data_IF_849744942390
#
_entry.id   IF_849744942390
#
_cell.length_a   1.000
_cell.length_b   1.000
_cell.length_c   1.000
_cell.angle_alpha   90.00
_cell.angle_beta   90.00
_cell.angle_gamma   90.00
#
_symmetry.space_group_name_H-M   'P 1'
#
loop_
_entity.id
_entity.type
_entity.pdbx_description
1 polymer ?
#
# COMPACT_ATOMS: atom_id res chain seq x y z
N UNK A 1 -34.16 -82.84 16.74
CA UNK A 1 -33.70 -83.20 18.48
C UNK A 1 -33.79 -81.32 18.73
N UNK A 2 -34.39 -80.90 19.49
CA UNK A 2 -34.89 -79.69 20.52
C UNK A 2 -33.79 -79.83 21.82
N UNK A 3 -33.31 -79.01 23.02
CA UNK A 3 -33.77 -77.50 22.81
C UNK A 3 -32.33 -76.89 22.77
N UNK A 4 -32.20 -75.38 22.65
CA UNK A 4 -32.25 -74.76 24.18
C UNK A 4 -32.49 -73.21 23.57
N UNK A 5 -33.23 -72.53 24.79
CA UNK A 5 -33.31 -71.59 24.88
C UNK A 5 -31.90 -69.78 24.44
N UNK A 6 -32.23 -69.36 24.15
CA UNK A 6 -32.83 -67.99 23.85
C UNK A 6 -32.04 -66.34 24.87
N UNK A 7 -32.45 -65.40 24.61
CA UNK A 7 -32.28 -64.06 25.17
C UNK A 7 -31.22 -63.18 24.50
N UNK A 8 -32.05 -62.02 23.82
CA UNK A 8 -31.61 -60.78 23.89
C UNK A 8 -30.19 -60.25 23.55
N UNK A 9 -30.25 -59.35 23.15
CA UNK A 9 -30.60 -57.94 22.47
C UNK A 9 -29.95 -57.33 21.43
N UNK A 10 -30.30 -55.95 20.62
CA UNK A 10 -29.56 -56.03 19.58
C UNK A 10 -28.23 -54.37 20.05
N UNK A 11 -27.71 -54.63 18.85
CA UNK A 11 -27.00 -53.65 18.99
C UNK A 11 -26.13 -53.93 17.37
N UNK A 12 -25.71 -52.61 16.32
CA UNK A 12 -25.01 -52.16 15.29
C UNK A 12 -26.01 -52.62 13.79
N UNK A 13 -25.87 -51.66 13.33
CA UNK A 13 -26.78 -52.06 12.06
C UNK A 13 -28.00 -51.66 11.33
N UNK A 14 -27.63 -49.98 11.37
CA UNK A 14 -27.52 -49.50 9.57
C UNK A 14 -28.89 -50.08 8.89
N UNK A 15 -29.26 -48.83 9.00
CA UNK A 15 -30.48 -48.88 7.76
C UNK A 15 -29.78 -47.12 7.08
N UNK A 16 -29.60 -47.34 6.13
CA UNK A 16 -29.02 -46.03 4.86
C UNK A 16 -30.09 -45.16 4.56
N UNK A 17 -29.58 -44.14 4.53
CA UNK A 17 -30.53 -43.16 3.49
C UNK A 17 -31.58 -42.55 4.07
N UNK A 18 -31.30 -40.85 4.19
CA UNK A 18 -32.47 -40.49 3.56
C UNK A 18 -31.80 -38.81 3.97
N UNK A 19 -31.73 -38.15 3.01
CA UNK A 19 -30.87 -37.03 3.02
C UNK A 19 -30.52 -35.50 3.40
N UNK A 20 -29.10 -35.90 3.95
CA UNK A 20 -28.28 -34.89 4.25
C UNK A 20 -27.39 -34.23 3.26
N UNK A 21 -27.39 -34.82 2.28
CA UNK A 21 -26.53 -33.88 1.08
C UNK A 21 -26.71 -32.56 0.56
N UNK A 22 -27.70 -32.27 0.62
CA UNK A 22 -28.30 -31.12 -0.49
C UNK A 22 -28.21 -29.84 0.19
N UNK A 23 -28.28 -29.76 1.90
CA UNK A 23 -27.66 -28.40 2.62
C UNK A 23 -26.72 -27.98 3.05
N UNK A 24 -25.44 -29.00 2.89
CA UNK A 24 -23.90 -28.49 2.99
C UNK A 24 -23.56 -28.28 1.65
N UNK A 25 -23.71 -28.57 0.17
CA UNK A 25 -23.25 -28.38 -0.56
C UNK A 25 -23.97 -26.52 -1.15
N UNK A 26 -24.38 -26.26 -0.43
CA UNK A 26 -25.66 -24.95 -1.09
C UNK A 26 -24.40 -24.13 0.01
N UNK A 27 -24.24 -24.24 1.13
CA UNK A 27 -23.51 -23.42 2.24
C UNK A 27 -22.21 -23.43 1.48
N UNK A 28 -21.50 -24.38 1.46
CA UNK A 28 -19.79 -24.07 0.74
C UNK A 28 -19.75 -23.77 -0.77
N UNK A 29 -20.93 -23.78 -1.78
CA UNK A 29 -21.25 -22.78 -2.83
C UNK A 29 -21.15 -21.38 -2.79
N UNK A 30 -21.84 -21.00 -1.80
CA UNK A 30 -22.61 -19.44 -1.17
C UNK A 30 -20.72 -18.79 -0.77
N UNK A 31 -20.23 -19.80 0.26
CA UNK A 31 -18.91 -19.20 0.83
C UNK A 31 -17.98 -19.09 -0.10
N UNK A 32 -17.58 -20.07 -0.95
CA UNK A 32 -16.79 -20.39 -2.34
C UNK A 32 -17.10 -19.04 -2.94
N UNK A 33 -18.22 -18.87 -3.68
CA UNK A 33 -18.60 -17.25 -4.17
C UNK A 33 -18.43 -16.31 -3.47
N UNK A 34 -18.92 -15.98 -2.32
CA UNK A 34 -18.72 -14.58 -1.38
C UNK A 34 -16.72 -14.67 -1.43
N UNK A 35 -16.26 -15.64 -1.39
CA UNK A 35 -14.78 -15.71 -0.81
C UNK A 35 -13.94 -15.35 -2.04
N UNK A 36 -14.35 -15.80 -3.42
CA UNK A 36 -14.16 -15.57 -5.35
C UNK A 36 -14.45 -14.04 -5.56
N UNK A 37 -15.22 -13.84 -4.81
CA UNK A 37 -16.01 -12.53 -4.73
C UNK A 37 -15.25 -11.15 -3.73
N UNK A 38 -14.65 -11.44 -2.90
CA UNK A 38 -13.55 -10.52 -1.93
C UNK A 38 -12.77 -10.57 -2.54
N UNK A 39 -12.20 -12.07 -2.93
CA UNK A 39 -10.42 -11.79 -3.83
C UNK A 39 -10.49 -10.85 -4.92
N UNK A 40 -11.79 -11.39 -6.05
CA UNK A 40 -12.28 -10.19 -6.77
C UNK A 40 -12.25 -9.05 -6.55
N UNK A 41 -12.78 -8.63 -6.09
CA UNK A 41 -12.67 -6.97 -4.79
C UNK A 41 -11.24 -6.63 -4.92
N UNK A 42 -10.78 -7.15 -3.89
CA UNK A 42 -9.16 -7.22 -3.66
C UNK A 42 -8.35 -6.33 -4.62
N UNK A 43 -8.11 -7.82 -5.67
CA UNK A 43 -7.53 -7.76 -6.83
C UNK A 43 -7.79 -6.34 -7.65
N UNK A 44 -9.23 -6.02 -7.68
CA UNK A 44 -9.34 -4.59 -8.31
C UNK A 44 -9.20 -3.81 -7.63
N UNK A 45 -9.56 -3.55 -6.44
CA UNK A 45 -8.81 -1.97 -5.40
C UNK A 45 -7.61 -2.02 -5.50
N UNK A 46 -6.90 -3.21 -5.41
CA UNK A 46 -5.04 -3.36 -5.50
C UNK A 46 -4.61 -2.38 -6.68
N UNK A 47 -5.06 -3.20 -7.96
CA UNK A 47 -4.84 -2.60 -9.16
C UNK A 47 -5.07 -0.73 -9.48
N UNK A 48 -6.41 -0.20 -9.14
CA UNK A 48 -7.01 0.96 -9.26
C UNK A 48 -6.30 2.08 -8.43
N UNK A 49 -5.92 1.10 -7.14
CA UNK A 49 -5.21 2.40 -5.66
C UNK A 49 -3.87 2.61 -6.47
N UNK A 50 -3.34 2.17 -6.87
CA UNK A 50 -1.92 2.70 -7.35
C UNK A 50 -1.69 3.61 -8.77
N UNK A 51 -3.05 3.06 -9.66
CA UNK A 51 -2.41 4.06 -10.63
C UNK A 51 -3.76 5.41 -10.47
N UNK A 52 -4.16 5.80 -8.86
CA UNK A 52 -5.69 6.66 -8.72
C UNK A 52 -5.76 7.92 -8.87
N UNK A 53 -4.59 8.62 -9.29
CA UNK A 53 -4.87 10.16 -10.42
C UNK A 53 -3.90 10.09 -10.86
N UNK A 54 -3.54 9.34 -11.81
CA UNK A 54 -1.97 9.47 -12.67
C UNK A 54 -0.90 10.01 -12.11
N UNK A 55 -0.22 9.60 -11.27
CA UNK A 55 1.00 9.31 -10.97
C UNK A 55 1.63 8.64 -11.13
N UNK A 56 2.90 9.00 -11.56
CA UNK A 56 3.62 7.61 -12.14
C UNK A 56 4.98 7.33 -10.75
N UNK A 57 4.97 6.40 -10.29
CA UNK A 57 5.84 5.59 -9.48
C UNK A 57 7.39 5.81 -9.70
N UNK A 58 8.22 6.22 -9.47
CA UNK A 58 9.43 5.74 -9.00
C UNK A 58 10.40 4.49 -8.08
N UNK A 59 10.91 3.88 -9.29
CA UNK A 59 11.21 2.61 -8.50
C UNK A 59 12.46 2.86 -7.65
N UNK A 60 13.32 3.66 -8.17
CA UNK A 60 14.58 4.08 -7.43
C UNK A 60 14.53 5.30 -6.62
N UNK A 61 14.07 5.60 -6.10
CA UNK A 61 13.92 7.21 -5.61
C UNK A 61 14.83 8.05 -5.34
N UNK A 62 16.18 7.29 -4.63
CA UNK A 62 17.05 8.49 -4.47
C UNK A 62 18.35 8.30 -5.05
N UNK A 63 17.67 9.08 -6.08
CA UNK A 63 18.67 9.59 -7.26
C UNK A 63 19.22 11.20 -6.98
N UNK A 64 20.34 11.52 -7.73
CA UNK A 64 20.78 13.14 -7.62
C UNK A 64 19.55 14.00 -7.95
N UNK A 65 18.92 14.16 -8.91
CA UNK A 65 17.54 14.83 -9.22
C UNK A 65 16.76 14.63 -8.14
N UNK A 66 16.27 13.67 -7.05
CA UNK A 66 15.02 13.88 -6.02
C UNK A 66 15.98 14.22 -5.12
N UNK A 67 17.15 13.74 -4.48
CA UNK A 67 17.84 14.57 -3.62
C UNK A 67 17.74 16.09 -3.45
N UNK A 68 17.91 16.70 -5.01
CA UNK A 68 18.10 18.33 -5.02
C UNK A 68 16.66 18.81 -4.82
N UNK A 69 15.49 18.03 -5.37
CA UNK A 69 14.38 18.96 -5.00
C UNK A 69 13.89 18.54 -3.52
N UNK A 70 14.47 17.23 -2.78
CA UNK A 70 13.82 17.20 -1.47
C UNK A 70 14.97 18.45 -0.58
N UNK A 71 16.18 18.86 -0.47
CA UNK A 71 17.14 20.11 -0.25
C UNK A 71 16.58 21.14 -0.28
N UNK A 72 16.38 21.25 -1.80
CA UNK A 72 15.16 22.93 -2.26
C UNK A 72 14.18 22.73 -1.26
N UNK A 73 13.56 21.33 -1.16
CA UNK A 73 11.95 21.95 -0.45
C UNK A 73 12.21 22.42 1.17
N UNK A 74 13.06 21.14 1.49
CA UNK A 74 13.46 21.31 2.74
C UNK A 74 14.34 23.05 3.32
N UNK A 75 15.24 23.34 2.64
CA UNK A 75 15.68 24.83 2.74
C UNK A 75 14.83 25.97 2.72
N UNK A 76 13.95 25.92 1.62
CA UNK A 76 12.83 26.58 1.13
C UNK A 76 11.84 27.18 2.40
N UNK A 77 11.60 25.87 3.13
CA UNK A 77 10.30 25.84 3.79
C UNK A 77 10.41 26.21 5.23
N UNK A 78 11.69 25.21 5.62
CA UNK A 78 12.44 25.40 6.97
C UNK A 78 13.15 26.82 7.33
N UNK A 79 13.86 27.72 6.41
CA UNK A 79 14.77 28.95 6.74
C UNK A 79 16.11 28.56 7.01
N UNK A 80 16.44 27.01 6.51
CA UNK A 80 17.96 26.85 7.14
C UNK A 80 18.38 26.07 6.11
N UNK A 81 20.23 26.12 6.68
CA UNK A 81 21.44 26.10 5.81
C UNK A 81 20.88 24.26 5.31
N UNK A 82 21.54 23.89 4.55
CA UNK A 82 21.65 22.30 4.01
C UNK A 82 22.85 21.88 4.17
N UNK A 83 23.76 22.62 4.53
CA UNK A 83 25.14 22.21 5.34
C UNK A 83 25.45 21.50 6.45
N UNK A 84 25.51 20.20 6.53
CA UNK A 84 25.83 18.98 7.29
C UNK A 84 24.92 18.40 7.28
N UNK A 85 23.89 18.68 6.61
CA UNK A 85 22.14 17.34 6.52
C UNK A 85 22.25 16.88 5.38
N UNK A 86 22.11 15.27 5.12
CA UNK A 86 21.98 15.08 4.33
C UNK A 86 20.10 13.96 3.87
N UNK A 87 20.40 14.35 2.78
CA UNK A 87 18.92 14.05 2.55
C UNK A 87 18.42 12.61 1.52
N UNK A 88 17.80 11.46 2.34
CA UNK A 88 17.76 10.00 1.83
C UNK A 88 15.92 10.18 1.42
N UNK A 89 16.02 10.45 -0.22
CA UNK A 89 14.76 10.00 -0.98
C UNK A 89 13.81 8.57 -0.93
N UNK A 90 13.42 8.65 -0.08
CA UNK A 90 12.70 7.11 0.02
C UNK A 90 11.34 6.95 -0.75
N UNK A 91 11.12 7.80 -1.00
CA UNK A 91 9.62 7.32 -2.14
C UNK A 91 9.46 8.42 -2.98
N UNK A 92 9.40 8.01 -4.19
CA UNK A 92 9.00 9.42 -5.02
C UNK A 92 8.04 9.17 -6.32
N UNK A 93 7.55 9.89 -6.66
CA UNK A 93 6.29 9.65 -7.59
C UNK A 93 6.58 11.14 -8.20
N UNK A 94 5.02 10.99 -9.81
CA UNK A 94 5.90 12.32 -10.68
C UNK A 94 4.34 12.26 -11.55
N UNK A 95 4.01 13.31 -11.49
CA UNK A 95 2.67 13.91 -12.73
C UNK A 95 2.83 14.64 -13.67
N UNK A 96 2.53 14.90 -15.09
CA UNK A 96 2.26 15.71 -15.87
C UNK A 96 0.98 16.70 -15.58
N UNK A 97 1.25 17.97 -15.30
CA UNK A 97 0.06 19.14 -15.01
C UNK A 97 0.65 20.11 -15.91
N UNK A 98 0.42 21.72 -15.16
CA UNK A 98 0.61 22.93 -15.87
C UNK A 98 2.54 23.00 -15.83
N UNK A 99 3.06 21.66 -15.90
CA UNK A 99 4.53 21.63 -15.30
C UNK A 99 4.41 19.93 -14.85
N UNK A 100 5.36 19.68 -14.56
CA UNK A 100 5.65 18.66 -13.34
C UNK A 100 5.65 18.27 -12.23
N UNK A 101 4.63 17.81 -11.74
CA UNK A 101 4.58 18.05 -10.29
C UNK A 101 5.60 16.08 -9.82
N UNK A 102 6.04 16.66 -8.58
CA UNK A 102 6.95 15.64 -7.87
C UNK A 102 5.93 15.20 -6.40
N UNK A 103 6.01 14.55 -5.73
CA UNK A 103 5.87 13.66 -4.65
C UNK A 103 6.62 13.11 -4.18
N UNK A 104 7.15 13.81 -3.47
CA UNK A 104 8.77 12.92 -2.63
C UNK A 104 8.32 12.57 -1.06
N UNK A 105 8.48 11.47 -0.64
CA UNK A 105 9.45 11.36 0.39
C UNK A 105 10.61 11.44 0.91
N UNK A 106 11.01 12.09 2.24
CA UNK A 106 12.43 11.62 2.27
C UNK A 106 12.86 11.84 3.90
N UNK A 107 13.56 10.99 4.40
CA UNK A 107 14.39 11.80 5.31
C UNK A 107 15.70 12.24 5.66
N UNK A 108 16.01 13.13 6.48
CA UNK A 108 16.67 14.09 6.97
C UNK A 108 17.23 13.61 7.52
N UNK A 109 19.01 13.36 7.76
CA UNK A 109 19.88 12.52 8.45
C UNK A 109 21.07 14.15 9.00
N UNK A 110 21.33 14.38 10.04
CA UNK A 110 21.93 15.37 10.56
C UNK A 110 23.03 14.78 11.96
N UNK A 111 24.41 14.66 11.71
CA UNK A 111 25.45 14.27 12.82
C UNK A 111 25.24 12.71 12.18
N UNK A 112 24.86 12.24 11.08
CA UNK A 112 24.47 10.44 11.10
C UNK A 112 23.59 10.00 11.48
N UNK A 113 22.31 10.61 12.36
CA UNK A 113 20.97 10.41 13.19
C UNK A 113 20.30 11.24 12.56
N UNK A 114 19.03 10.39 12.55
CA UNK A 114 17.72 10.59 11.83
C UNK A 114 16.91 11.42 12.33
N UNK A 115 16.87 12.95 12.02
CA UNK A 115 16.29 13.57 12.65
C UNK A 115 14.54 13.72 12.57
N UNK A 116 14.46 13.92 11.34
CA UNK A 116 12.78 14.17 10.64
C UNK A 116 12.48 13.20 9.48
N UNK A 117 11.13 12.95 9.04
CA UNK A 117 10.76 12.07 8.06
C UNK A 117 9.63 13.24 7.52
N UNK A 118 10.14 13.62 5.98
CA UNK A 118 8.87 14.41 5.40
C UNK A 118 8.48 14.41 4.23
N UNK A 119 7.70 14.67 3.34
CA UNK A 119 6.91 14.71 2.73
C UNK A 119 6.76 16.12 1.94
N UNK A 120 7.03 16.13 0.73
CA UNK A 120 6.73 17.65 0.04
C UNK A 120 6.22 17.38 -1.40
N UNK A 121 5.34 18.33 -1.89
CA UNK A 121 5.62 18.08 -3.72
C UNK A 121 5.46 19.49 -3.78
N UNK A 122 6.71 19.53 -4.87
CA UNK A 122 7.52 20.47 -5.94
C UNK A 122 6.66 20.17 -7.44
N UNK A 123 6.20 21.80 -7.82
CA UNK A 123 5.80 21.47 -9.26
C UNK A 123 7.23 22.49 -9.83
N UNK A 124 7.82 22.11 -10.87
CA UNK A 124 8.31 22.43 -12.35
C UNK A 124 8.14 22.60 -13.08
N UNK A 125 8.05 24.14 -13.34
CA UNK A 125 7.43 24.66 -14.35
C UNK A 125 8.10 24.76 -15.72
N UNK A 126 7.51 24.19 -16.71
CA UNK A 126 8.18 23.79 -17.79
C UNK A 126 8.34 25.23 -19.06
N UNK A 127 6.89 26.07 -18.26
CA UNK A 127 6.59 27.46 -19.12
C UNK A 127 8.11 28.34 -19.84
N UNK A 128 8.38 28.38 -21.09
CA UNK A 128 9.91 29.26 -21.45
C UNK A 128 10.20 29.89 -20.83
N UNK A 129 9.45 30.99 -20.25
CA UNK A 129 9.89 32.22 -19.25
C UNK A 129 9.97 31.96 -17.99
N UNK A 130 9.49 30.46 -17.55
CA UNK A 130 9.97 30.27 -16.07
C UNK A 130 10.26 28.88 -16.33
N UNK A 131 11.25 28.80 -17.12
CA UNK A 131 11.54 27.17 -17.58
C UNK A 131 12.29 26.79 -16.15
N UNK A 132 12.38 25.82 -15.53
CA UNK A 132 12.84 25.48 -14.40
C UNK A 132 12.91 26.17 -13.01
N UNK A 133 11.83 27.22 -12.89
CA UNK A 133 11.35 27.55 -11.65
C UNK A 133 10.53 26.53 -10.80
N UNK A 134 11.38 26.01 -9.63
CA UNK A 134 10.87 25.40 -8.37
C UNK A 134 9.87 26.03 -7.56
N UNK A 135 8.27 25.30 -7.12
CA UNK A 135 7.85 25.84 -6.28
C UNK A 135 7.25 24.44 -5.07
N UNK A 136 7.76 25.06 -4.01
CA UNK A 136 6.80 23.75 -3.03
C UNK A 136 5.75 24.07 -2.77
N UNK A 137 4.59 23.02 -3.34
CA UNK A 137 3.07 23.03 -3.05
C UNK A 137 2.60 22.73 -1.42
N UNK A 138 3.31 21.78 -1.46
CA UNK A 138 2.80 21.03 0.21
C UNK A 138 4.22 20.64 0.52
N UNK A 139 4.21 20.64 2.16
CA UNK A 139 5.38 20.28 2.85
C UNK A 139 5.29 20.16 4.17
N UNK A 140 5.50 19.09 5.15
CA UNK A 140 5.19 18.78 5.99
C UNK A 140 6.46 17.49 6.55
N UNK A 141 6.64 17.65 7.77
CA UNK A 141 8.02 17.16 8.55
C UNK A 141 7.39 16.45 9.85
N UNK A 142 7.89 15.32 10.29
CA UNK A 142 7.35 14.85 11.32
C UNK A 142 9.03 14.26 12.55
N UNK A 143 9.24 15.11 13.35
CA UNK A 143 10.05 15.00 14.19
C UNK A 143 10.20 13.13 14.42
N UNK A 144 11.86 12.53 14.28
CA UNK A 144 11.52 10.81 15.79
C UNK A 144 11.87 11.33 16.54
N UNK A 145 10.71 10.53 17.47
CA UNK A 145 11.29 10.52 19.19
C UNK A 145 12.01 9.33 19.06
N UNK A 146 12.93 9.32 19.79
CA UNK A 146 14.07 8.01 20.42
C UNK A 146 13.62 7.65 21.51
#
# INVERSE_FOLDING_TARGET
VTPERAMLQPINGVILACDTSIWLAKKEMAVVHASLLFFGLLVSFCGKSFEARGWTEVRHPNTPEYRELAQFAFVARKARNAEGITFLVTQARWKIARGTAYNIGFIVIEQNRLVEKCNTTVLVSQISRYANRRTVIKFWCRPVRH
#
